data_IF_293084490841
#
_entry.id   IF_293084490841
#
_cell.length_a   1.000
_cell.length_b   1.000
_cell.length_c   1.000
_cell.angle_alpha   90.00
_cell.angle_beta   90.00
_cell.angle_gamma   90.00
#
_symmetry.space_group_name_H-M   'P 1'
#
loop_
_entity.id
_entity.type
_entity.pdbx_description
1 polymer ?
#
# COMPACT_ATOMS: atom_id res chain seq x y z
N UNK A 1 -9.58 -18.40 4.87
CA UNK A 1 -10.56 -17.61 4.81
C UNK A 1 -11.01 -16.33 6.15
N UNK A 2 -10.92 -15.25 6.01
CA UNK A 2 -11.57 -14.49 6.87
C UNK A 2 -12.38 -15.02 7.58
N UNK A 3 -12.24 -14.75 9.32
CA UNK A 3 -13.43 -15.86 10.28
C UNK A 3 -14.84 -15.22 9.89
N UNK A 4 -15.90 -15.48 11.12
CA UNK A 4 -17.20 -14.29 11.11
C UNK A 4 -17.03 -13.21 11.87
N UNK A 5 -15.82 -12.70 12.31
CA UNK A 5 -15.43 -11.80 13.30
C UNK A 5 -14.84 -10.79 12.38
N UNK A 6 -14.13 -11.20 11.20
CA UNK A 6 -13.14 -10.29 9.85
C UNK A 6 -11.73 -10.41 10.66
N UNK A 7 -11.51 -11.42 11.14
CA UNK A 7 -9.65 -11.50 11.41
C UNK A 7 -9.45 -12.74 10.35
N UNK A 8 -7.91 -12.01 9.86
CA UNK A 8 -7.60 -13.17 8.80
C UNK A 8 -7.06 -14.33 9.21
N UNK A 9 -6.60 -14.85 8.66
CA UNK A 9 -5.74 -16.30 8.90
C UNK A 9 -4.65 -16.23 7.98
N UNK A 10 -4.00 -15.90 6.90
CA UNK A 10 -3.18 -14.84 5.96
C UNK A 10 -3.37 -13.92 5.94
N UNK A 11 -1.79 -13.28 5.91
CA UNK A 11 -1.40 -12.02 5.30
C UNK A 11 -0.54 -11.77 4.49
N UNK A 12 -0.23 -11.49 3.27
CA UNK A 12 0.72 -11.37 2.25
C UNK A 12 0.88 -10.09 2.40
N UNK A 13 2.59 -9.40 2.73
CA UNK A 13 2.90 -8.00 2.29
C UNK A 13 4.02 -8.15 1.23
N UNK A 14 3.64 -6.95 0.58
CA UNK A 14 4.70 -6.73 -0.67
C UNK A 14 4.92 -5.10 -0.48
N UNK A 15 6.42 -5.40 0.10
CA UNK A 15 6.66 -4.30 0.70
C UNK A 15 7.15 -4.79 2.40
N UNK A 16 7.92 -5.59 2.37
CA UNK A 16 7.45 -6.51 3.89
C UNK A 16 8.49 -5.84 4.73
N UNK A 17 9.29 -4.80 4.58
CA UNK A 17 10.34 -4.07 5.41
C UNK A 17 8.87 -2.58 5.59
N UNK A 18 7.81 -2.34 5.52
CA UNK A 18 7.45 -1.27 4.80
C UNK A 18 6.28 -0.89 7.23
N UNK A 19 7.00 -0.20 7.80
CA UNK A 19 7.04 0.02 9.47
C UNK A 19 5.08 0.18 8.96
N UNK A 20 4.56 0.54 8.35
CA UNK A 20 2.96 0.62 8.24
C UNK A 20 2.08 -1.00 8.01
N UNK A 21 2.63 -1.61 7.00
CA UNK A 21 2.50 -3.03 6.89
C UNK A 21 2.82 -4.00 8.38
N UNK A 22 3.90 -3.81 8.71
CA UNK A 22 4.31 -4.42 10.24
C UNK A 22 3.37 -4.37 11.10
N UNK A 23 3.02 -2.88 11.42
CA UNK A 23 2.18 -2.35 12.16
C UNK A 23 0.85 -3.12 12.16
N UNK A 24 0.63 -2.73 10.94
CA UNK A 24 -0.49 -3.91 10.29
C UNK A 24 -0.42 -5.19 10.28
N UNK A 25 0.20 -5.99 10.48
CA UNK A 25 0.68 -7.38 10.71
C UNK A 25 0.14 -7.57 12.35
N UNK A 26 1.05 -6.80 13.11
CA UNK A 26 1.48 -6.87 14.57
C UNK A 26 -0.68 -6.62 15.00
N UNK A 27 -1.05 -5.65 14.31
CA UNK A 27 -2.73 -5.51 14.66
C UNK A 27 -3.68 -6.18 14.68
N UNK A 28 -3.23 -7.17 13.77
CA UNK A 28 -3.96 -8.52 13.23
C UNK A 28 -3.20 -9.59 14.12
N UNK A 29 -2.11 -9.66 14.36
CA UNK A 29 -1.84 -10.92 15.26
C UNK A 29 -2.55 -10.46 16.89
N UNK A 30 -2.89 -9.51 17.15
CA UNK A 30 -3.24 -8.89 18.60
C UNK A 30 -4.62 -9.75 18.87
N UNK A 31 -4.90 -10.49 17.60
CA UNK A 31 -6.34 -11.33 17.84
C UNK A 31 -6.01 -12.53 18.05
N UNK A 32 -5.56 -12.68 16.92
CA UNK A 32 -4.84 -14.26 16.76
C UNK A 32 -3.56 -14.02 15.91
N UNK A 33 -2.52 -15.58 15.97
CA UNK A 33 -1.45 -15.58 15.23
C UNK A 33 -1.52 -15.72 13.78
N UNK A 34 -1.18 -15.83 12.87
CA UNK A 34 -1.25 -16.06 11.69
C UNK A 34 -0.17 -16.17 10.61
N UNK A 35 -0.58 -16.64 9.80
CA UNK A 35 0.51 -17.02 8.59
C UNK A 35 0.87 -16.16 7.55
N UNK A 36 1.88 -15.61 7.85
CA UNK A 36 2.36 -13.90 7.45
C UNK A 36 3.42 -14.35 6.25
N UNK A 37 3.05 -13.70 5.39
CA UNK A 37 4.36 -13.74 4.09
C UNK A 37 4.75 -12.43 3.83
N UNK A 38 6.36 -12.26 4.04
CA UNK A 38 6.85 -11.30 3.10
C UNK A 38 7.63 -11.24 2.33
N UNK A 39 6.98 -10.01 1.15
CA UNK A 39 8.32 -10.08 -0.12
C UNK A 39 8.86 -8.59 -0.01
N UNK A 40 10.10 -8.37 -0.23
CA UNK A 40 11.05 -7.45 -0.14
C UNK A 40 12.06 -7.73 -1.44
N UNK A 41 12.06 -6.64 -2.06
CA UNK A 41 13.50 -6.36 -2.84
C UNK A 41 14.85 -7.26 -1.98
N UNK A 42 15.87 -8.27 -2.99
CA UNK A 42 17.12 -9.00 -2.63
C UNK A 42 17.95 -7.81 -1.56
N UNK A 43 17.90 -6.46 -1.30
CA UNK A 43 18.70 -5.66 -0.39
C UNK A 43 18.61 -5.15 0.65
N UNK A 44 17.07 -6.05 0.43
CA UNK A 44 16.86 -5.39 2.28
C UNK A 44 16.35 -6.92 2.93
N UNK A 45 17.04 -8.36 2.34
CA UNK A 45 17.04 -9.01 2.78
C UNK A 45 17.62 -9.31 4.65
N UNK A 46 18.10 -8.30 5.28
CA UNK A 46 18.17 -8.50 6.58
C UNK A 46 17.47 -7.25 7.35
N UNK A 47 16.66 -6.79 6.69
CA UNK A 47 15.43 -6.29 7.33
C UNK A 47 14.64 -6.93 7.28
N UNK A 48 14.36 -7.76 6.09
CA UNK A 48 13.48 -8.76 6.30
C UNK A 48 13.34 -9.10 7.08
N UNK A 49 14.45 -10.07 7.65
CA UNK A 49 14.64 -11.13 8.52
C UNK A 49 14.30 -10.91 10.12
N UNK A 50 14.73 -9.74 9.97
CA UNK A 50 14.94 -8.70 11.14
C UNK A 50 13.13 -8.28 11.56
N UNK A 51 12.50 -8.15 10.53
CA UNK A 51 10.86 -7.56 10.46
C UNK A 51 10.33 -9.12 10.44
N UNK A 52 10.46 -10.06 10.24
CA UNK A 52 9.84 -11.63 10.27
C UNK A 52 10.27 -12.06 11.66
N UNK A 53 11.64 -12.10 11.86
CA UNK A 53 11.97 -11.93 13.90
C UNK A 53 10.79 -11.44 14.77
N UNK A 54 10.40 -10.52 14.31
CA UNK A 54 9.96 -9.42 15.14
C UNK A 54 7.92 -9.81 15.07
N UNK A 55 7.64 -10.26 13.48
CA UNK A 55 6.59 -10.99 13.59
C UNK A 55 6.28 -11.95 14.06
N UNK A 56 7.27 -13.17 14.31
CA UNK A 56 7.83 -14.50 14.87
C UNK A 56 7.24 -14.72 15.98
N UNK A 57 7.51 -12.90 16.97
CA UNK A 57 7.28 -13.44 18.52
C UNK A 57 5.91 -12.82 18.87
N UNK A 58 5.07 -12.62 17.69
CA UNK A 58 3.27 -12.66 18.45
C UNK A 58 2.81 -13.73 17.90
N UNK A 59 3.63 -14.81 18.12
CA UNK A 59 3.17 -16.43 17.77
C UNK A 59 3.10 -16.84 16.48
N UNK A 60 2.96 -15.85 15.22
CA UNK A 60 2.97 -15.97 13.91
C UNK A 60 4.08 -16.57 13.23
N UNK A 61 3.58 -17.56 11.94
CA UNK A 61 4.53 -18.13 11.19
C UNK A 61 4.74 -17.42 10.14
N UNK A 62 5.99 -16.69 9.72
CA UNK A 62 6.62 -15.83 9.25
C UNK A 62 7.15 -16.86 7.53
N UNK A 63 6.95 -16.53 6.72
CA UNK A 63 7.56 -17.34 5.16
C UNK A 63 8.73 -15.66 4.16
N UNK A 64 9.33 -15.62 4.15
CA UNK A 64 10.06 -14.69 3.38
C UNK A 64 10.48 -15.08 2.06
N UNK A 65 9.87 -14.10 1.23
CA UNK A 65 9.99 -14.20 -0.17
C UNK A 65 10.86 -12.96 -0.81
N UNK A 66 11.02 -13.16 -1.89
CA UNK A 66 11.69 -11.72 -2.54
C UNK A 66 11.30 -11.35 -4.07
N UNK A 67 11.17 -10.54 -4.11
CA UNK A 67 10.52 -9.60 -5.73
C UNK A 67 11.13 -8.39 -5.92
N UNK A 68 11.41 -7.99 -7.39
CA UNK A 68 12.12 -6.61 -8.04
C UNK A 68 10.71 -6.10 -8.41
N UNK A 69 10.64 -4.51 -7.99
CA UNK A 69 9.63 -4.05 -8.23
C UNK A 69 9.55 -3.13 -9.65
N UNK A 70 10.94 -3.20 -10.44
CA UNK A 70 11.11 -3.02 -11.77
C UNK A 70 11.76 -4.13 -12.24
N UNK A 71 11.33 -5.56 -12.01
CA UNK A 71 11.18 -6.47 -13.05
C UNK A 71 9.91 -7.23 -13.04
N UNK A 72 9.02 -7.15 -13.92
CA UNK A 72 7.58 -7.87 -14.27
C UNK A 72 7.70 -8.85 -14.10
N UNK A 73 9.15 -9.80 -14.50
CA UNK A 73 8.87 -11.02 -14.79
C UNK A 73 8.49 -11.79 -13.29
N UNK A 74 9.07 -11.11 -12.56
CA UNK A 74 9.03 -11.19 -10.85
C UNK A 74 8.23 -11.60 -10.31
N UNK A 75 6.66 -11.17 -10.98
CA UNK A 75 5.95 -10.18 -9.68
C UNK A 75 4.57 -11.82 -10.24
N UNK A 76 4.85 -12.56 -11.10
CA UNK A 76 3.62 -13.71 -11.05
C UNK A 76 4.28 -14.70 -10.32
N UNK A 77 5.19 -14.80 -9.99
CA UNK A 77 6.17 -16.10 -9.56
C UNK A 77 6.45 -15.70 -8.67
N UNK A 78 6.49 -14.35 -7.63
CA UNK A 78 6.36 -14.11 -5.94
C UNK A 78 4.95 -14.26 -5.62
N UNK A 79 3.81 -13.98 -6.43
CA UNK A 79 2.54 -14.20 -6.12
C UNK A 79 2.31 -15.57 -6.08
N UNK A 80 2.49 -16.83 -7.52
CA UNK A 80 2.55 -18.01 -6.80
C UNK A 80 2.87 -18.59 -6.23
N UNK A 81 4.21 -18.02 -5.46
CA UNK A 81 5.06 -18.41 -4.03
C UNK A 81 4.16 -18.38 -3.21
N UNK A 82 3.86 -17.16 -2.79
CA UNK A 82 2.63 -16.48 -1.36
C UNK A 82 1.38 -17.40 -1.67
N UNK A 83 1.08 -18.00 -2.88
CA UNK A 83 -0.46 -18.74 -2.98
C UNK A 83 0.01 -20.05 -2.67
N UNK A 84 1.29 -20.84 -2.54
CA UNK A 84 1.65 -22.22 -3.04
C UNK A 84 1.40 -22.88 -1.30
N UNK A 85 1.56 -22.11 -0.33
CA UNK A 85 0.93 -23.10 1.06
C UNK A 85 -0.30 -22.42 1.64
N UNK A 86 -1.38 -22.63 0.39
CA UNK A 86 -3.14 -21.71 0.92
C UNK A 86 -3.30 -21.02 0.29
N UNK A 87 -4.55 -20.57 0.61
CA UNK A 87 -5.35 -19.24 0.81
C UNK A 87 -4.71 -17.95 1.23
N UNK A 88 -4.53 -16.76 0.44
CA UNK A 88 -4.59 -15.62 1.36
C UNK A 88 -5.82 -14.89 1.30
N UNK A 89 -5.88 -14.51 2.65
CA UNK A 89 -6.80 -13.38 3.24
C UNK A 89 -6.80 -12.36 2.73
N UNK A 90 -5.74 -11.73 2.40
CA UNK A 90 -5.52 -10.29 2.70
C UNK A 90 -3.89 -10.51 2.37
N UNK A 91 -3.99 -9.20 1.47
CA UNK A 91 -2.69 -8.76 0.61
C UNK A 91 -2.71 -7.05 0.96
N UNK A 92 -1.47 -6.86 1.21
CA UNK A 92 -1.01 -5.27 1.20
C UNK A 92 -0.15 -5.13 0.29
N UNK A 93 -0.15 -4.19 -0.84
CA UNK A 93 0.81 -3.59 -1.51
C UNK A 93 1.06 -2.22 -0.88
N UNK A 94 2.43 -2.43 0.51
CA UNK A 94 2.93 -1.02 0.80
C UNK A 94 4.09 -0.79 0.46
N UNK A 95 4.90 -1.21 -0.38
CA UNK A 95 6.06 -0.34 -1.44
C UNK A 95 5.85 0.58 -2.21
N UNK A 96 7.07 1.42 -1.91
CA UNK A 96 6.75 2.53 -2.76
C UNK A 96 7.88 3.53 -2.18
N UNK A 97 8.39 4.66 -3.32
CA UNK A 97 9.35 5.66 -2.98
C UNK A 97 8.91 6.68 -3.02
N UNK A 98 9.99 7.81 -2.43
CA UNK A 98 9.48 9.30 -2.50
C UNK A 98 10.35 9.54 -3.75
N UNK A 99 10.11 10.82 -4.92
CA UNK A 99 10.72 11.31 -6.02
C UNK A 99 11.73 12.49 -4.99
N UNK A 100 12.88 12.83 -5.67
CA UNK A 100 13.50 14.02 -5.52
C UNK A 100 12.84 14.92 -6.17
N UNK A 101 11.91 15.75 -5.86
CA UNK A 101 11.42 16.81 -7.17
C UNK A 101 12.16 17.24 -7.87
N UNK A 102 13.36 17.45 -7.23
CA UNK A 102 14.22 18.55 -8.18
C UNK A 102 14.89 17.85 -9.19
N UNK A 103 15.01 16.97 -9.11
CA UNK A 103 15.68 15.69 -9.94
C UNK A 103 14.20 15.03 -10.71
N UNK A 104 13.00 15.27 -10.44
CA UNK A 104 12.04 14.43 -11.11
C UNK A 104 11.98 15.14 -12.32
N UNK A 105 11.85 16.54 -12.44
CA UNK A 105 11.50 17.27 -13.68
C UNK A 105 12.79 17.86 -14.17
N UNK A 106 14.15 17.61 -14.31
CA UNK A 106 15.45 17.53 -14.87
C UNK A 106 15.91 16.24 -15.39
N UNK A 107 15.63 15.24 -14.35
CA UNK A 107 16.30 13.60 -15.19
C UNK A 107 14.99 12.66 -15.49
N UNK A 108 14.77 12.47 -16.81
CA UNK A 108 13.93 11.38 -17.22
C UNK A 108 13.89 10.14 -16.32
N UNK A 109 15.37 9.70 -16.07
CA UNK A 109 15.68 8.29 -15.50
C UNK A 109 14.57 8.31 -13.85
N UNK A 110 15.10 9.53 -13.12
CA UNK A 110 14.40 9.51 -11.84
C UNK A 110 12.86 9.82 -11.78
N UNK A 111 12.25 10.24 -12.70
CA UNK A 111 10.99 10.42 -13.43
C UNK A 111 10.31 8.89 -13.65
N UNK A 112 10.84 8.37 -14.07
CA UNK A 112 10.45 7.01 -15.04
C UNK A 112 10.51 5.76 -13.85
N UNK A 113 11.98 6.08 -12.69
CA UNK A 113 11.64 5.07 -12.15
C UNK A 113 10.85 5.13 -10.76
N UNK A 114 10.37 6.44 -10.42
CA UNK A 114 9.44 6.70 -9.72
C UNK A 114 8.37 6.10 -10.00
N UNK A 115 7.82 6.35 -11.24
CA UNK A 115 6.40 5.83 -12.21
C UNK A 115 6.51 4.39 -12.49
N UNK A 116 7.78 3.45 -12.15
CA UNK A 116 7.58 2.32 -12.32
C UNK A 116 7.52 1.63 -10.84
N UNK A 117 8.09 1.85 -9.57
CA UNK A 117 7.97 1.98 -8.41
C UNK A 117 6.90 1.85 -7.98
N UNK A 118 5.98 3.42 -8.31
CA UNK A 118 4.76 3.66 -7.73
C UNK A 118 3.66 3.19 -8.37
N UNK A 119 3.61 3.37 -9.95
CA UNK A 119 2.69 2.86 -10.13
C UNK A 119 2.85 1.65 -10.78
N UNK A 120 3.66 1.47 -11.92
CA UNK A 120 3.80 0.21 -13.12
C UNK A 120 3.70 -0.88 -12.50
N UNK A 121 4.80 -1.28 -11.46
CA UNK A 121 4.91 -2.14 -10.48
C UNK A 121 3.51 -2.71 -9.88
N UNK A 122 2.91 -2.05 -9.17
CA UNK A 122 1.82 -2.11 -8.19
C UNK A 122 0.68 -2.13 -9.36
N UNK A 123 0.51 -1.88 -10.19
CA UNK A 123 -0.16 -2.35 -11.25
C UNK A 123 -0.35 -3.83 -11.62
N UNK A 124 0.78 -4.13 -12.04
CA UNK A 124 1.06 -5.22 -12.70
C UNK A 124 0.79 -6.43 -11.64
N UNK A 125 1.40 -6.78 -10.44
CA UNK A 125 1.24 -7.04 -9.12
C UNK A 125 -0.61 -7.17 -8.69
N UNK A 126 -1.25 -6.15 -9.10
CA UNK A 126 -2.64 -6.14 -8.53
C UNK A 126 -3.67 -6.81 -9.92
N UNK A 127 -2.90 -6.90 -11.08
CA UNK A 127 -3.77 -8.12 -12.23
C UNK A 127 -3.28 -9.23 -11.43
N UNK A 128 -2.05 -9.20 -11.29
CA UNK A 128 -1.96 -10.97 -10.65
C UNK A 128 -2.58 -11.22 -9.77
N UNK A 129 -2.60 -10.49 -8.85
CA UNK A 129 -3.26 -10.86 -7.26
C UNK A 129 -4.99 -10.85 -7.79
N UNK A 130 -5.69 -10.25 -8.64
CA UNK A 130 -6.72 -9.98 -8.61
C UNK A 130 -7.33 -11.57 -9.63
N UNK A 131 -6.31 -11.85 -10.14
CA UNK A 131 -6.97 -13.04 -11.14
C UNK A 131 -6.85 -14.30 -10.02
N UNK A 132 -5.46 -14.28 -9.05
CA UNK A 132 -5.38 -15.25 -8.06
C UNK A 132 -6.46 -14.95 -7.28
N UNK A 133 -6.95 -14.15 -6.26
CA UNK A 133 -7.98 -13.73 -5.51
C UNK A 133 -9.44 -14.29 -6.22
N UNK A 134 -9.68 -13.93 -7.77
CA UNK A 134 -10.97 -14.55 -7.91
C UNK A 134 -11.07 -15.63 -8.14
N UNK A 135 -9.81 -16.55 -8.60
CA UNK A 135 -10.04 -18.18 -8.27
C UNK A 135 -9.96 -18.79 -7.48
N UNK A 136 -9.62 -17.52 -6.27
CA UNK A 136 -9.76 -18.28 -4.52
C UNK A 136 -11.36 -18.19 -3.95
N UNK A 137 -12.29 -17.11 -4.82
CA UNK A 137 -13.46 -16.80 -4.41
C UNK A 137 -13.66 -15.52 -3.27
N UNK A 138 -12.55 -15.42 -2.68
CA UNK A 138 -12.59 -14.50 -1.35
C UNK A 138 -11.00 -13.69 -0.98
N UNK A 139 -10.98 -12.36 -0.32
CA UNK A 139 -10.06 -11.84 -0.21
C UNK A 139 -9.89 -10.63 0.24
N UNK A 140 -9.43 -10.04 0.65
CA UNK A 140 -9.17 -8.49 0.34
C UNK A 140 -7.63 -8.22 -0.21
N UNK A 141 -7.80 -7.32 -1.03
CA UNK A 141 -6.84 -6.65 -1.93
C UNK A 141 -6.45 -5.12 -1.35
N UNK A 142 -5.59 -4.31 -0.68
CA UNK A 142 -5.50 -3.35 0.16
C UNK A 142 -3.87 -3.10 -0.90
N UNK A 143 -3.88 -1.11 -0.59
CA UNK A 143 -3.26 -1.29 -1.61
C UNK A 143 -3.06 0.56 -0.67
N UNK A 144 -1.34 1.09 -0.69
CA UNK A 144 -1.34 2.18 -0.43
C UNK A 144 -0.98 3.01 -1.32
N UNK A 145 -2.05 3.78 -1.40
CA UNK A 145 -1.78 5.02 -2.12
C UNK A 145 -1.96 6.39 -1.52
N UNK A 146 -2.19 7.69 -1.74
CA UNK A 146 -1.43 9.05 -1.25
C UNK A 146 -2.72 9.90 -1.51
N UNK A 147 -3.44 11.14 -0.69
CA UNK A 147 -4.03 12.15 -1.30
C UNK A 147 -3.00 13.29 -2.03
N UNK A 148 -1.95 12.84 -2.10
CA UNK A 148 -0.71 13.83 -3.41
C UNK A 148 -1.04 13.53 -4.12
N UNK A 149 -2.34 12.10 -4.62
CA UNK A 149 -2.73 11.50 -6.52
C UNK A 149 -3.79 12.78 -6.31
N UNK A 150 -4.55 13.17 -5.28
CA UNK A 150 -5.73 14.36 -5.64
C UNK A 150 -5.01 15.40 -6.53
N UNK A 151 -4.69 16.41 -6.21
CA UNK A 151 -4.26 17.57 -6.58
C UNK A 151 -2.55 17.73 -6.70
N UNK A 152 -2.44 17.95 -8.07
CA UNK A 152 -0.52 18.37 -8.90
C UNK A 152 -0.45 19.30 -7.58
N UNK A 153 0.77 19.37 -7.02
CA UNK A 153 1.65 20.24 -6.20
C UNK A 153 2.99 20.74 -6.66
N UNK A 154 3.52 21.49 -6.32
CA UNK A 154 4.99 22.02 -7.24
C UNK A 154 6.15 21.35 -6.31
N UNK A 155 5.01 20.92 -5.37
CA UNK A 155 6.52 20.45 -4.11
C UNK A 155 6.67 18.45 -4.52
N UNK A 156 5.86 17.74 -5.49
CA UNK A 156 5.32 16.59 -5.28
C UNK A 156 4.65 16.17 -6.60
N UNK A 157 4.86 16.82 -7.36
CA UNK A 157 3.67 15.90 -8.74
C UNK A 157 4.53 14.72 -9.02
N UNK A 158 5.36 14.68 -9.09
CA UNK A 158 6.25 13.38 -9.77
C UNK A 158 5.58 12.05 -8.97
N UNK A 159 5.84 11.92 -7.75
CA UNK A 159 5.37 11.13 -6.76
C UNK A 159 3.64 11.24 -7.02
N UNK A 160 3.06 12.42 -6.93
CA UNK A 160 1.68 13.01 -6.86
C UNK A 160 0.75 12.11 -8.21
N UNK A 161 1.65 11.97 -9.31
CA UNK A 161 1.31 11.68 -11.06
C UNK A 161 1.11 10.20 -10.43
N UNK A 162 2.25 9.65 -10.20
CA UNK A 162 2.08 7.86 -10.07
C UNK A 162 0.93 7.63 -9.36
N UNK A 163 0.84 8.42 -7.84
CA UNK A 163 -0.38 7.94 -6.84
C UNK A 163 -1.47 8.03 -7.16
N UNK A 164 -2.12 9.32 -8.69
CA UNK A 164 -2.96 9.60 -8.80
C UNK A 164 -3.52 8.51 -9.80
N UNK A 165 -2.56 7.70 -10.70
CA UNK A 165 -2.96 6.74 -11.28
C UNK A 165 -2.59 5.35 -11.10
N UNK A 166 -2.18 5.12 -9.72
CA UNK A 166 -2.60 4.08 -9.12
C UNK A 166 -3.99 3.82 -8.26
N UNK A 167 -4.22 5.23 -7.72
CA UNK A 167 -6.02 5.29 -7.20
C UNK A 167 -6.91 5.45 -8.36
N UNK A 168 -6.69 5.43 -9.33
CA UNK A 168 -7.61 5.36 -10.71
C UNK A 168 -7.79 3.78 -10.78
N UNK A 169 -6.69 3.01 -10.86
CA UNK A 169 -6.62 1.51 -11.07
C UNK A 169 -7.07 0.79 -10.15
N UNK A 170 -6.32 0.91 -9.01
CA UNK A 170 -7.57 0.70 -7.70
C UNK A 170 -8.79 0.44 -7.46
N UNK A 171 -9.47 1.93 -7.71
CA UNK A 171 -10.62 2.25 -7.89
C UNK A 171 -11.59 1.24 -8.98
N UNK A 172 -10.84 1.37 -10.14
CA UNK A 172 -11.32 0.49 -11.36
C UNK A 172 -11.36 -1.07 -10.86
N UNK A 173 -10.78 -1.58 -10.03
CA UNK A 173 -10.28 -2.67 -9.98
C UNK A 173 -11.19 -3.16 -9.26
N UNK A 174 -11.72 -2.05 -7.99
CA UNK A 174 -12.55 -2.61 -7.05
C UNK A 174 -14.40 -3.09 -7.72
N UNK A 175 -14.57 -2.13 -8.80
CA UNK A 175 -15.54 -2.04 -9.74
C UNK A 175 -15.41 -3.90 -10.63
N UNK A 176 -14.21 -3.77 -11.13
CA UNK A 176 -14.32 -4.94 -11.61
C UNK A 176 -14.43 -6.44 -11.31
N UNK A 177 -14.10 -6.39 -9.86
CA UNK A 177 -14.08 -7.49 -9.18
C UNK A 177 -15.82 -7.57 -8.10
N UNK A 178 -16.40 -6.49 -8.20
CA UNK A 178 -17.71 -6.58 -7.22
C UNK A 178 -18.40 -7.86 -7.13
N UNK A 179 -18.64 -8.99 -8.15
CA UNK A 179 -19.27 -9.90 -7.47
C UNK A 179 -18.48 -11.22 -7.69
N UNK A 180 -17.55 -11.24 -7.88
CA UNK A 180 -16.22 -11.91 -7.35
C UNK A 180 -15.81 -12.49 -6.01
N UNK A 181 -16.80 -11.91 -4.95
CA UNK A 181 -16.33 -12.26 -3.71
C UNK A 181 -14.91 -11.51 -3.27
N UNK A 182 -14.16 -10.75 -4.01
CA UNK A 182 -12.74 -10.04 -3.71
C UNK A 182 -13.45 -8.59 -3.21
N UNK A 183 -12.53 -8.32 -2.41
CA UNK A 183 -12.72 -6.80 -1.85
C UNK A 183 -11.39 -6.07 -2.22
N UNK A 184 -11.55 -4.98 -2.47
CA UNK A 184 -10.25 -4.03 -2.95
C UNK A 184 -10.24 -2.82 -1.83
N UNK A 185 -9.21 -2.40 -1.17
CA UNK A 185 -9.62 -1.58 -0.20
C UNK A 185 -8.41 -0.11 -0.74
N UNK A 186 -8.91 0.62 -1.28
CA UNK A 186 -7.84 1.66 -1.79
C UNK A 186 -7.65 2.95 -0.46
N UNK A 187 -6.20 3.01 0.27
CA UNK A 187 -5.52 3.42 1.27
C UNK A 187 -5.21 5.10 1.29
N UNK A 188 -5.37 5.88 1.91
CA UNK A 188 -5.10 7.39 1.46
C UNK A 188 -4.51 7.84 2.63
N UNK A 189 -3.47 7.31 3.27
CA UNK A 189 -2.63 8.03 4.29
C UNK A 189 -2.16 9.32 3.98
N UNK A 190 -2.09 10.39 5.07
CA UNK A 190 -1.18 11.77 4.94
C UNK A 190 0.18 11.33 5.33
N UNK A 191 1.10 12.26 5.01
CA UNK A 191 2.38 12.30 6.19
C UNK A 191 2.10 11.12 7.45
N UNK A 192 2.73 9.75 7.20
CA UNK A 192 2.95 9.17 7.99
C UNK A 192 4.79 8.97 8.27
N UNK A 193 4.84 9.23 9.63
CA UNK A 193 6.18 8.87 10.22
C UNK A 193 7.29 7.84 10.28
N UNK A 194 7.54 7.53 8.98
CA UNK A 194 8.08 6.19 8.68
C UNK A 194 9.69 6.71 8.60
N UNK A 195 10.09 5.23 7.96
CA UNK A 195 11.76 5.15 7.12
C UNK A 195 11.35 5.88 5.79
N UNK A 196 10.26 5.71 5.68
CA UNK A 196 10.15 6.65 3.85
C UNK A 196 9.86 8.22 3.95
N UNK A 197 9.37 8.68 5.15
CA UNK A 197 9.63 10.12 5.46
C UNK A 197 10.74 10.89 6.16
N UNK A 198 11.73 9.79 6.97
CA UNK A 198 13.15 10.39 7.59
C UNK A 198 13.75 11.78 6.92
N UNK A 199 13.71 12.67 7.74
CA UNK A 199 14.46 13.64 7.44
C UNK A 199 13.33 14.83 6.99
N UNK A 200 12.06 14.67 6.55
CA UNK A 200 11.39 15.25 5.70
C UNK A 200 9.94 15.92 7.43
N UNK A 201 10.64 17.53 7.00
CA UNK A 201 9.12 18.15 7.95
C UNK A 201 8.06 17.34 7.89
N UNK A 202 7.60 17.20 8.99
CA UNK A 202 6.10 16.47 9.29
C UNK A 202 5.14 17.81 8.59
N UNK A 203 4.23 17.00 7.85
CA UNK A 203 2.99 17.86 7.72
C UNK A 203 1.94 17.90 8.60
N UNK A 204 1.08 18.71 8.12
CA UNK A 204 -0.21 18.75 9.48
C UNK A 204 -1.60 17.35 9.59
N UNK A 205 -1.65 17.22 10.61
CA UNK A 205 -2.22 15.76 10.92
C UNK A 205 -1.09 14.72 10.44
N UNK A 206 0.31 14.54 11.04
CA UNK A 206 0.97 13.26 10.15
C UNK A 206 0.31 12.62 11.47
N UNK A 207 0.44 11.23 10.94
CA UNK A 207 0.02 10.14 11.60
C UNK A 207 1.39 9.19 11.84
N UNK A 208 1.14 8.01 12.84
CA UNK A 208 1.86 7.13 13.27
C UNK A 208 1.54 5.78 12.34
N UNK A 209 2.52 4.78 12.33
CA UNK A 209 2.12 3.64 11.37
C UNK A 209 0.87 3.06 12.16
N UNK A 210 0.63 3.27 13.27
CA UNK A 210 -0.35 2.20 14.39
C UNK A 210 -1.65 2.63 14.31
N UNK A 211 -1.83 4.36 13.84
CA UNK A 211 -2.59 4.80 13.27
C UNK A 211 -3.47 4.29 12.16
N UNK A 212 -2.44 4.76 11.39
CA UNK A 212 -2.60 3.57 9.66
C UNK A 212 -2.91 2.27 9.90
N UNK A 213 -2.16 1.86 10.23
CA UNK A 213 -2.83 0.03 10.78
C UNK A 213 -3.75 -0.42 11.29
N UNK A 214 -4.19 0.55 12.80
CA UNK A 214 -5.65 0.28 13.28
C UNK A 214 -6.76 0.70 11.76
N UNK A 215 -6.60 1.89 11.22
CA UNK A 215 -7.57 2.27 10.38
C UNK A 215 -7.64 1.16 9.33
N UNK A 216 -6.42 0.63 8.60
CA UNK A 216 -6.35 -0.36 7.50
C UNK A 216 -7.42 -1.58 7.98
N UNK A 217 -7.50 -2.31 9.25
CA UNK A 217 -7.74 -3.66 9.93
C UNK A 217 -8.93 -3.00 9.83
N UNK A 218 -9.70 -1.92 10.85
CA UNK A 218 -10.90 -1.65 10.21
C UNK A 218 -11.69 -1.34 9.31
N UNK A 219 -11.20 -0.83 8.07
CA UNK A 219 -11.61 -0.65 6.43
C UNK A 219 -11.59 -2.78 6.01
N UNK A 220 -10.59 -3.27 6.52
CA UNK A 220 -10.67 -4.66 5.88
C UNK A 220 -12.12 -5.70 6.41
N UNK A 221 -11.97 -5.42 7.88
CA UNK A 221 -13.43 -5.47 8.59
C UNK A 221 -14.45 -5.37 8.31
N UNK A 222 -14.76 -3.84 7.80
CA UNK A 222 -15.99 -3.55 7.22
C UNK A 222 -16.23 -3.88 5.79
N UNK A 223 -15.34 -4.14 4.95
CA UNK A 223 -15.38 -4.30 3.38
C UNK A 223 -15.53 -2.97 3.26
N UNK A 224 -14.44 -1.91 3.59
CA UNK A 224 -14.76 -0.76 2.71
C UNK A 224 -13.78 -0.39 1.75
N UNK A 225 -14.40 0.15 0.26
CA UNK A 225 -13.24 -0.10 -0.88
C UNK A 225 -12.36 1.26 -0.41
N UNK A 226 -12.56 1.93 0.12
CA UNK A 226 -11.94 3.19 0.15
C UNK A 226 -11.45 4.04 1.86
N UNK A 227 -10.49 4.19 2.24
CA UNK A 227 -9.99 5.08 3.20
C UNK A 227 -9.31 6.23 3.28
N UNK A 228 -9.44 7.00 3.89
CA UNK A 228 -8.66 8.48 4.30
C UNK A 228 -8.05 8.31 5.61
N UNK A 229 -6.88 8.58 6.60
CA UNK A 229 -6.20 8.74 7.30
C UNK A 229 -5.12 9.66 7.51
N UNK A 230 -5.97 10.83 8.59
CA UNK A 230 -7.33 10.62 9.48
C UNK A 230 -8.19 11.17 7.96
N UNK A 231 -9.45 10.64 8.47
CA UNK A 231 -10.53 10.76 7.54
C UNK A 231 -11.03 11.96 7.55
N UNK A 232 -9.95 13.28 8.51
CA UNK A 232 -10.55 14.76 7.94
C UNK A 232 -9.62 14.62 6.95
N UNK A 233 -8.79 14.34 6.25
CA UNK A 233 -8.34 14.78 5.44
C UNK A 233 -8.97 14.41 3.61
N UNK A 234 -9.90 13.72 3.78
CA UNK A 234 -11.44 13.76 2.64
C UNK A 234 -11.87 15.30 2.65
N UNK A 235 -12.22 15.80 3.55
CA UNK A 235 -12.84 17.18 3.38
C UNK A 235 -11.54 18.42 2.89
N UNK A 236 -10.55 18.11 3.52
CA UNK A 236 -9.41 18.80 3.29
C UNK A 236 -8.92 18.57 2.11
N UNK A 237 -9.10 17.45 0.85
CA UNK A 237 -8.50 17.29 -0.58
C UNK A 237 -9.92 17.42 -0.88
N UNK A 238 -11.31 17.57 -0.84
CA UNK A 238 -12.30 17.82 -1.58
C UNK A 238 -12.56 19.45 -1.56
N UNK A 239 -12.14 20.28 -0.59
CA UNK A 239 -11.69 21.50 -0.63
C UNK A 239 -10.64 22.10 -1.95
N UNK A 240 -9.51 21.32 -1.72
CA UNK A 240 -8.08 21.52 -2.28
C UNK A 240 -8.66 20.93 -3.71
N UNK A 241 -9.29 20.13 -4.24
CA UNK A 241 -9.33 19.70 -5.80
C UNK A 241 -10.37 20.71 -6.46
N UNK A 242 -11.35 21.19 -5.65
CA UNK A 242 -12.16 22.55 -6.02
C UNK A 242 -11.79 23.89 -6.22
N UNK A 243 -10.30 24.58 -5.72
CA UNK A 243 -9.83 25.54 -5.60
C UNK A 243 -9.36 25.81 -6.95
N UNK A 244 -9.75 27.37 -7.74
CA UNK A 244 -9.05 27.42 -9.08
C UNK A 244 -8.07 27.45 -9.17
N UNK A 245 -7.21 27.29 -10.27
CA UNK A 245 -5.75 27.27 -10.48
C UNK A 245 -5.14 28.25 -10.24
N UNK A 246 -5.74 29.80 -10.34
CA UNK A 246 -5.27 31.30 -9.75
C UNK A 246 -4.74 31.28 -8.32
N UNK A 247 -5.77 29.97 -7.50
CA UNK A 247 -5.68 31.06 -6.50
C UNK A 247 -4.63 29.36 -5.85
N UNK A 248 -5.00 28.47 -6.35
CA UNK A 248 -3.66 27.08 -5.81
C UNK A 248 -2.60 27.36 -5.54
N UNK A 249 -2.25 28.13 -7.23
CA UNK A 249 -0.78 28.39 -7.53
C UNK A 249 0.01 28.87 -6.63
N UNK A 250 -0.80 30.02 -5.54
CA UNK A 250 -0.54 30.99 -4.41
C UNK A 250 -0.29 29.97 -3.08
N UNK A 251 -0.78 29.02 -3.33
CA UNK A 251 -0.37 28.40 -1.69
C UNK A 251 1.06 27.65 -1.73
N UNK A 252 1.62 27.78 -0.33
CA UNK A 252 2.55 27.48 0.01
C UNK A 252 3.24 25.98 -0.36
N UNK A 253 2.48 25.12 -1.08
CA UNK A 253 2.72 23.86 -1.17
C UNK A 253 2.94 23.13 -2.64
#
# INVERSE_FOLDING_TARGET
MIDAVGNPQSFFILGGTSDIALATAEKYAEQRPLRIILATRPEESEQQEAAAERLRKTGSTVKTLTFEAQDPETHSEVIDKAFADGDVDVTLVAFGMQADNEKGWTDAGVARLNADVNYTAPVSLGVHLAEKLRKQGHGNLAVMCSPAGERARRTNYVYGSAKAGLDVFYTGLTYALADSGVKVTVVRPNFVKTKLTEGMKPAPMAQTPQQVATAIVDAVRKGRESIWVPNQMRLVMTVLRHLPRVIFRRLPF
#
